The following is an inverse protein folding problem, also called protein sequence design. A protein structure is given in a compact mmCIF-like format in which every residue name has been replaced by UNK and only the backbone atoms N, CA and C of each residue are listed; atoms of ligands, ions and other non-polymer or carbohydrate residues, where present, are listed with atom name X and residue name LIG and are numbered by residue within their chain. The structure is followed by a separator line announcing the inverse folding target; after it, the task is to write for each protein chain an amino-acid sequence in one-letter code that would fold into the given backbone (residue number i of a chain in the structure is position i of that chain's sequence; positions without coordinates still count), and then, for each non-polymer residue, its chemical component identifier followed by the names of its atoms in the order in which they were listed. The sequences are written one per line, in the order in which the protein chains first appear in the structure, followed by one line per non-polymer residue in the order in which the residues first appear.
data_IF_195429485542
#
_entry.id   IF_195429485542
#
_cell.length_a   1.000
_cell.length_b   1.000
_cell.length_c   1.000
_cell.angle_alpha   90.00
_cell.angle_beta   90.00
_cell.angle_gamma   90.00
#
_symmetry.space_group_name_H-M   'P 1'
#
loop_
_entity.id
_entity.type
_entity.pdbx_description
1 polymer ?
#
# COMPACT_ATOMS: atom_id res chain seq x y z
N UNK A 1 -11.13 3.18 -5.71
CA UNK A 1 -9.84 2.40 -5.11
C UNK A 1 -10.22 1.63 -3.41
N UNK A 2 -10.37 0.53 -3.18
CA UNK A 2 -10.52 -0.48 -2.16
C UNK A 2 -9.16 -0.55 -1.42
N UNK A 3 -8.94 -0.63 -0.37
CA UNK A 3 -7.52 -0.59 -0.03
C UNK A 3 -8.23 -1.87 1.85
N UNK A 4 -7.40 -2.61 1.66
CA UNK A 4 -7.38 -3.58 2.89
C UNK A 4 -6.24 -3.82 3.54
N UNK A 5 -6.40 -3.96 4.84
CA UNK A 5 -4.96 -4.01 5.13
C UNK A 5 -4.84 -4.49 6.20
N UNK A 6 -4.02 -6.11 6.33
CA UNK A 6 -3.80 -6.72 7.11
C UNK A 6 -2.19 -6.91 7.53
N UNK A 7 -2.27 -7.12 9.10
CA UNK A 7 -1.55 -7.48 10.00
C UNK A 7 -0.92 -8.68 10.88
N UNK A 8 0.03 -9.16 10.33
CA UNK A 8 0.61 -10.56 10.79
C UNK A 8 1.83 -10.34 11.49
N UNK A 9 1.77 -10.96 12.34
CA UNK A 9 3.32 -10.06 13.05
C UNK A 9 4.38 -8.97 12.57
N UNK A 10 5.34 -8.88 12.62
CA UNK A 10 5.76 -8.10 11.88
C UNK A 10 5.51 -7.69 10.18
N UNK A 11 4.61 -8.34 9.93
CA UNK A 11 4.27 -8.09 7.99
C UNK A 11 3.03 -7.10 7.63
N UNK A 12 3.48 -6.27 6.99
CA UNK A 12 1.69 -5.87 6.95
C UNK A 12 1.40 -6.21 5.10
N UNK A 13 0.44 -6.60 5.05
CA UNK A 13 -0.11 -7.46 4.21
C UNK A 13 -1.61 -6.08 3.04
N UNK A 14 -1.18 -5.45 1.97
CA UNK A 14 -1.97 -4.14 1.43
C UNK A 14 -2.36 -4.70 0.32
N UNK A 15 -3.90 -4.99 0.11
CA UNK A 15 -4.64 -5.68 -0.83
C UNK A 15 -5.14 -4.24 -1.65
N UNK A 16 -5.01 -3.76 -3.13
CA UNK A 16 -5.38 -2.76 -3.50
C UNK A 16 -6.40 -3.15 -4.53
N UNK A 17 -7.70 -3.02 -5.02
CA UNK A 17 -8.71 -2.68 -5.98
C UNK A 17 -8.97 -1.59 -6.26
N UNK A 18 -9.02 -1.93 -7.63
CA UNK A 18 -9.58 -0.23 -8.56
C UNK A 18 -7.94 0.04 -8.91
N UNK A 19 -8.56 1.17 -9.12
CA UNK A 19 -7.29 2.46 -9.96
C UNK A 19 -6.44 2.64 -8.74
N UNK A 20 -5.56 2.85 -9.16
CA UNK A 20 -4.56 3.81 -7.85
C UNK A 20 -4.03 5.06 -8.99
N UNK A 21 -3.94 6.16 -8.65
CA UNK A 21 -3.86 7.61 -9.34
C UNK A 21 -3.22 8.21 -7.81
N UNK A 22 -2.69 9.16 -8.34
CA UNK A 22 -1.72 10.56 -7.61
C UNK A 22 -2.41 10.16 -6.12
N UNK A 23 -3.55 10.71 -6.06
CA UNK A 23 -4.22 11.04 -5.01
C UNK A 23 -4.27 9.86 -4.15
N UNK A 24 -4.92 8.69 -4.54
CA UNK A 24 -4.44 7.38 -3.65
C UNK A 24 -3.06 7.27 -3.48
N UNK A 25 -2.42 6.95 -3.98
CA UNK A 25 -0.74 6.66 -4.12
C UNK A 25 0.10 8.00 -3.04
N UNK A 26 -0.68 9.21 -2.81
CA UNK A 26 0.27 9.62 -1.64
C UNK A 26 -0.86 9.30 -0.28
N UNK A 27 -2.16 9.02 -0.32
CA UNK A 27 -2.73 8.62 0.64
C UNK A 27 -2.17 7.22 1.39
N UNK A 28 -1.99 6.14 0.29
CA UNK A 28 -0.82 4.71 0.87
C UNK A 28 0.08 4.99 1.34
N UNK A 29 1.18 6.06 0.66
CA UNK A 29 1.98 6.18 1.46
C UNK A 29 2.64 6.92 3.05
N UNK A 30 1.54 7.60 3.11
CA UNK A 30 1.33 8.73 4.12
C UNK A 30 0.85 7.26 5.18
N UNK A 31 0.00 6.18 4.98
CA UNK A 31 -0.11 5.42 5.55
C UNK A 31 0.95 4.47 5.92
N UNK A 32 1.18 4.05 5.30
CA UNK A 32 2.35 3.03 5.54
C UNK A 32 3.70 3.86 6.02
N UNK A 33 4.06 5.14 5.94
CA UNK A 33 4.99 6.02 6.72
C UNK A 33 4.81 5.67 8.19
N UNK A 34 3.49 6.00 8.48
CA UNK A 34 2.66 6.03 9.52
C UNK A 34 2.94 4.56 10.18
N UNK A 35 2.50 3.57 9.69
CA UNK A 35 2.74 2.28 10.20
C UNK A 35 4.42 1.60 10.70
N UNK A 36 5.14 2.46 9.61
CA UNK A 36 6.71 1.43 9.61
C UNK A 36 7.59 2.51 10.62
N UNK A 37 6.91 4.00 10.77
CA UNK A 37 7.80 4.50 11.83
C UNK A 37 7.16 3.81 13.48
N UNK A 38 6.10 2.93 13.46
CA UNK A 38 6.19 2.64 14.72
C UNK A 38 7.23 1.57 14.77
N UNK A 39 7.59 1.04 14.30
CA UNK A 39 9.07 -0.45 14.67
C UNK A 39 8.06 -1.47 14.93
N UNK A 40 7.20 -1.63 14.33
CA UNK A 40 6.62 -2.69 14.20
C UNK A 40 6.56 -3.27 12.94
N UNK A 41 6.35 -3.11 12.00
CA UNK A 41 6.32 -3.74 10.62
C UNK A 41 7.98 -3.83 9.88
N UNK A 42 8.11 -4.95 9.37
CA UNK A 42 9.57 -4.95 9.14
C UNK A 42 9.22 -5.85 7.57
N UNK A 43 8.39 -6.10 7.20
CA UNK A 43 8.07 -6.68 5.84
C UNK A 43 7.13 -5.95 5.65
N UNK A 44 6.55 -5.80 4.00
CA UNK A 44 5.61 -5.07 3.37
C UNK A 44 5.28 -5.97 1.97
N UNK A 45 3.93 -6.21 2.08
CA UNK A 45 3.65 -7.22 1.16
C UNK A 45 2.16 -6.35 0.64
N UNK A 46 2.39 -6.01 -1.31
CA UNK A 46 1.35 -5.99 -1.67
C UNK A 46 0.47 -7.01 -2.84
N UNK A 47 -0.58 -6.90 -2.65
CA UNK A 47 -1.60 -7.66 -3.36
C UNK A 47 -2.59 -6.73 -4.44
N UNK A 48 -1.29 -6.86 -5.47
CA UNK A 48 -1.83 -6.47 -6.79
C UNK A 48 -2.88 -7.19 -7.89
N UNK A 49 -3.34 -8.34 -7.48
CA UNK A 49 -4.08 -8.89 -7.96
C UNK A 49 -5.65 -8.39 -8.36
N UNK A 50 -6.24 -7.78 -7.97
CA UNK A 50 -7.65 -6.99 -8.33
C UNK A 50 -7.07 -5.12 -8.40
N UNK A 51 -5.80 -5.17 -8.58
CA UNK A 51 -5.46 -3.72 -9.69
C UNK A 51 -5.68 -3.56 -10.93
N UNK A 52 -6.30 -2.77 -11.09
CA UNK A 52 -6.78 -2.27 -12.58
C UNK A 52 -6.19 -1.51 -13.19
N UNK A 53 -5.86 -0.36 -12.92
CA UNK A 53 -4.93 0.88 -13.38
C UNK A 53 -3.43 1.46 -12.31
N UNK A 54 -2.49 1.14 -12.71
CA UNK A 54 -2.02 2.16 -11.77
C UNK A 54 -1.08 2.99 -13.22
N UNK A 55 -1.05 4.33 -12.44
CA UNK A 55 -0.27 5.39 -13.29
C UNK A 55 1.43 5.29 -12.68
N UNK A 56 2.17 6.44 -12.89
CA UNK A 56 3.44 6.50 -12.87
C UNK A 56 3.67 6.58 -10.76
N UNK A 57 2.67 7.60 -10.68
CA UNK A 57 2.69 7.36 -8.96
C UNK A 57 2.40 6.57 -8.28
N UNK A 58 1.89 5.56 -8.89
CA UNK A 58 1.82 4.47 -7.71
C UNK A 58 2.70 3.52 -7.98
N UNK A 59 3.82 3.46 -9.01
CA UNK A 59 4.69 2.96 -9.11
C UNK A 59 5.52 3.52 -7.95
N UNK A 60 5.56 4.88 -7.60
CA UNK A 60 6.54 5.17 -7.08
C UNK A 60 6.08 4.84 -5.67
N UNK A 61 5.16 4.49 -5.27
CA UNK A 61 4.72 4.12 -3.93
C UNK A 61 5.26 2.74 -3.50
N UNK A 62 5.03 1.87 -4.73
CA UNK A 62 5.49 0.61 -4.43
C UNK A 62 7.35 0.49 -4.36
N UNK A 63 7.73 1.57 -5.21
CA UNK A 63 9.41 1.40 -4.86
C UNK A 63 10.09 2.60 -3.56
#
# INVERSE_FOLDING_TARGET
MELHYEEYYNTLIVKLKGELDHHVAEKIRSELDYAISKGRIKNLIFGLKELEFMDSSGIGVII
#
